data_IF_567599629635
#
_entry.id   IF_567599629635
#
_cell.length_a   1.000
_cell.length_b   1.000
_cell.length_c   1.000
_cell.angle_alpha   90.00
_cell.angle_beta   90.00
_cell.angle_gamma   90.00
#
_symmetry.space_group_name_H-M   'P 1'
#
loop_
_entity.id
_entity.type
_entity.pdbx_description
1 polymer ?
#
# COMPACT_ATOMS: atom_id res chain seq x y z
N UNK A 1 -32.45 25.20 3.46
CA UNK A 1 -31.16 24.88 4.02
C UNK A 1 -29.98 24.65 2.94
N UNK A 2 -29.13 25.20 2.59
CA UNK A 2 -27.61 24.85 1.64
C UNK A 2 -26.98 23.38 1.71
N UNK A 3 -27.08 22.36 1.26
CA UNK A 3 -26.38 21.48 1.83
C UNK A 3 -25.05 21.91 1.55
N UNK A 4 -24.34 21.99 2.52
CA UNK A 4 -22.56 22.63 2.48
C UNK A 4 -21.62 20.88 2.30
N UNK A 5 -21.40 21.61 0.85
CA UNK A 5 -20.67 20.17 0.35
C UNK A 5 -19.46 20.58 0.80
N UNK A 6 -18.68 20.17 2.05
CA UNK A 6 -17.20 20.57 2.04
C UNK A 6 -16.14 20.51 0.91
N UNK A 7 -15.62 21.50 0.61
CA UNK A 7 -14.49 21.88 -0.24
C UNK A 7 -13.03 20.31 0.06
N UNK A 8 -13.01 20.12 -1.34
CA UNK A 8 -11.72 19.15 -1.25
C UNK A 8 -10.62 20.19 -0.58
N UNK A 9 -10.35 20.74 -0.21
CA UNK A 9 -9.29 21.80 0.46
C UNK A 9 -9.62 21.26 2.21
N UNK A 10 -10.57 21.14 2.53
CA UNK A 10 -11.21 21.06 3.75
C UNK A 10 -10.92 19.80 4.21
N UNK A 11 -11.05 19.17 3.27
CA UNK A 11 -11.04 17.47 3.53
C UNK A 11 -9.38 17.18 3.79
N UNK A 12 -8.60 17.51 2.87
CA UNK A 12 -7.12 17.35 3.14
C UNK A 12 -6.77 18.11 4.06
N UNK A 13 -7.31 18.53 5.01
CA UNK A 13 -7.24 19.08 6.22
C UNK A 13 -7.17 18.49 7.70
N UNK A 14 -8.31 17.59 7.21
CA UNK A 14 -8.99 16.40 8.62
C UNK A 14 -8.12 15.18 8.51
N UNK A 15 -7.99 15.03 9.73
CA UNK A 15 -7.26 13.77 9.99
C UNK A 15 -8.25 12.71 9.40
N UNK A 16 -7.40 11.32 9.15
CA UNK A 16 -8.39 10.42 8.89
C UNK A 16 -9.60 10.25 9.74
N UNK A 17 -9.12 10.05 11.58
CA UNK A 17 -10.38 9.94 12.55
C UNK A 17 -11.43 10.62 12.23
N UNK A 18 -10.77 11.74 11.68
CA UNK A 18 -12.39 12.96 11.78
C UNK A 18 -12.96 12.97 10.60
N UNK A 19 -12.69 12.01 9.32
CA UNK A 19 -13.19 11.52 8.72
C UNK A 19 -13.89 10.72 8.29
N UNK A 20 -13.87 9.89 9.25
CA UNK A 20 -14.79 8.78 9.21
C UNK A 20 -15.77 9.09 10.37
N UNK A 21 -15.31 9.82 11.20
CA UNK A 21 -16.37 10.35 12.58
C UNK A 21 -17.62 11.39 12.03
N UNK A 22 -17.39 12.07 10.62
CA UNK A 22 -18.39 12.81 9.46
C UNK A 22 -18.46 12.33 8.65
N UNK A 23 -18.25 10.97 8.46
CA UNK A 23 -18.95 10.05 7.58
C UNK A 23 -19.83 9.31 8.13
N UNK A 24 -19.41 8.62 9.33
CA UNK A 24 -20.40 8.19 10.33
C UNK A 24 -22.01 9.12 10.63
N UNK A 25 -21.58 10.44 11.20
CA UNK A 25 -22.64 11.29 11.04
C UNK A 25 -23.71 11.39 9.69
N UNK A 26 -22.83 11.66 8.99
CA UNK A 26 -23.64 12.34 7.60
C UNK A 26 -24.33 10.85 6.86
N UNK A 27 -23.84 9.71 7.55
CA UNK A 27 -24.14 8.06 7.13
C UNK A 27 -26.05 8.34 7.02
N UNK A 28 -26.29 8.67 8.17
CA UNK A 28 -28.21 8.89 8.33
C UNK A 28 -28.71 9.84 7.58
N UNK A 29 -27.93 10.63 6.61
CA UNK A 29 -29.16 11.88 5.67
C UNK A 29 -28.89 11.60 4.47
N UNK A 30 -27.08 11.35 3.67
CA UNK A 30 -27.14 11.72 2.48
C UNK A 30 -26.18 10.79 1.50
N UNK A 31 -26.73 9.98 0.30
CA UNK A 31 -25.78 8.76 0.08
C UNK A 31 -24.97 8.99 -0.74
N UNK A 32 -25.50 10.42 -1.86
CA UNK A 32 -24.67 10.78 -2.61
C UNK A 32 -23.20 11.80 -1.91
N UNK A 33 -23.19 12.32 -0.27
CA UNK A 33 -21.92 12.50 -0.06
C UNK A 33 -20.92 11.37 0.63
N UNK A 34 -21.84 10.41 1.27
CA UNK A 34 -20.73 9.31 1.56
C UNK A 34 -19.90 8.83 0.15
N UNK A 35 -20.57 8.42 -0.89
CA UNK A 35 -19.42 7.84 -1.65
C UNK A 35 -18.19 8.12 -2.23
N UNK A 36 -18.54 9.71 -2.25
CA UNK A 36 -16.82 10.70 -2.46
C UNK A 36 -15.79 10.53 -1.24
N UNK A 37 -16.29 10.46 0.01
CA UNK A 37 -15.25 9.92 1.32
C UNK A 37 -15.16 8.96 1.34
N UNK A 38 -15.98 7.43 1.06
CA UNK A 38 -15.57 6.24 0.62
C UNK A 38 -14.24 5.98 -0.17
N UNK A 39 -14.96 6.73 -1.59
CA UNK A 39 -13.83 6.66 -2.24
C UNK A 39 -12.27 7.58 -2.12
N UNK A 40 -12.36 8.75 -1.39
CA UNK A 40 -11.18 9.04 -0.60
C UNK A 40 -10.32 8.42 0.37
N UNK A 41 -11.31 7.46 1.43
CA UNK A 41 -10.62 6.54 2.11
C UNK A 41 -10.04 5.36 1.43
N UNK A 42 -10.48 4.83 0.49
CA UNK A 42 -10.08 3.62 0.05
C UNK A 42 -9.11 4.43 -1.25
N UNK A 43 -8.93 5.47 -1.74
CA UNK A 43 -7.32 5.66 -2.59
C UNK A 43 -6.49 5.73 -1.09
N UNK A 44 -6.34 6.10 -0.13
CA UNK A 44 -5.41 6.56 1.02
C UNK A 44 -5.10 4.85 1.17
N UNK A 45 -6.15 4.23 1.79
CA UNK A 45 -5.83 3.28 1.96
C UNK A 45 -5.03 2.51 1.03
N UNK A 46 -5.40 2.82 -0.56
CA UNK A 46 -4.69 1.92 -1.72
C UNK A 46 -3.38 2.32 -1.71
N UNK A 47 -2.78 3.66 -1.54
CA UNK A 47 -1.51 4.20 -1.61
C UNK A 47 -1.18 3.97 -0.36
N UNK A 48 -1.51 3.82 0.60
CA UNK A 48 -0.56 3.16 2.05
C UNK A 48 -0.29 1.51 1.62
N UNK A 49 -1.22 1.14 1.39
CA UNK A 49 -0.74 -0.43 0.51
C UNK A 49 0.67 -1.02 -0.23
N UNK A 50 -0.33 0.22 -1.32
CA UNK A 50 1.26 0.11 -2.05
C UNK A 50 2.40 0.44 -2.25
N UNK A 51 2.96 1.65 -0.86
CA UNK A 51 4.09 1.69 -0.48
C UNK A 51 4.64 0.82 0.28
N UNK A 52 3.80 -0.08 0.91
CA UNK A 52 4.54 -1.44 1.69
C UNK A 52 4.22 -2.43 0.67
N UNK A 53 3.98 -2.87 -0.35
CA UNK A 53 4.05 -3.88 -1.49
C UNK A 53 5.23 -3.19 -2.05
N UNK A 54 6.11 -2.04 -2.62
CA UNK A 54 6.97 -1.56 -2.81
C UNK A 54 8.04 -1.82 -1.84
N UNK A 55 8.25 -1.31 -0.86
CA UNK A 55 8.71 -1.56 0.14
C UNK A 55 9.18 -3.18 -0.07
N UNK A 56 8.36 -3.92 0.37
CA UNK A 56 8.71 -5.59 0.31
C UNK A 56 9.03 -6.32 -0.92
N UNK A 57 9.00 -5.36 -2.08
CA UNK A 57 9.19 -5.80 -3.55
C UNK A 57 10.62 -5.84 -3.68
N UNK A 58 11.09 -4.54 -2.96
CA UNK A 58 12.57 -4.75 -2.76
C UNK A 58 13.44 -5.41 -1.69
N UNK A 59 12.82 -5.86 -1.14
CA UNK A 59 13.25 -6.60 -0.09
C UNK A 59 13.02 -8.21 -0.70
N UNK A 60 12.38 -8.48 -1.06
CA UNK A 60 12.34 -9.86 -2.02
C UNK A 60 13.41 -9.77 -3.02
N UNK A 61 13.17 -8.89 -3.93
CA UNK A 61 14.62 -9.31 -5.03
C UNK A 61 15.40 -9.12 -4.01
N UNK A 62 15.95 -8.55 -3.27
CA UNK A 62 17.53 -8.47 -2.34
C UNK A 62 17.77 -10.03 -2.03
N UNK A 63 16.59 -10.73 -1.84
CA UNK A 63 16.61 -12.48 -1.36
C UNK A 63 16.97 -13.12 -2.28
N UNK A 64 15.92 -12.49 -3.79
CA UNK A 64 16.61 -13.13 -4.95
C UNK A 64 17.80 -13.24 -5.37
N UNK A 65 18.21 -11.94 -5.00
CA UNK A 65 19.55 -11.97 -5.62
C UNK A 65 20.77 -12.62 -4.62
N UNK A 66 20.24 -12.38 -3.60
CA UNK A 66 21.35 -13.21 -2.60
C UNK A 66 20.87 -14.89 -2.71
N UNK A 67 20.12 -15.49 -2.87
CA UNK A 67 20.02 -16.75 -3.42
C UNK A 67 20.57 -17.40 -4.40
N UNK A 68 20.55 -16.74 -5.46
CA UNK A 68 20.93 -16.39 -6.88
C UNK A 68 22.51 -16.87 -7.02
N UNK A 69 23.37 -15.93 -6.15
CA UNK A 69 24.89 -16.03 -5.78
C UNK A 69 25.05 -17.25 -4.87
N UNK A 70 24.22 -17.71 -3.81
CA UNK A 70 24.97 -18.45 -3.18
C UNK A 70 24.23 -19.82 -4.16
N UNK A 71 23.51 -19.75 -5.12
CA UNK A 71 23.26 -21.35 -6.19
C UNK A 71 24.67 -21.10 -6.84
N UNK A 72 24.89 -19.87 -7.29
CA UNK A 72 25.72 -20.39 -8.34
C UNK A 72 27.30 -20.55 -7.72
N UNK A 73 27.62 -20.04 -6.51
CA UNK A 73 28.72 -20.41 -5.59
C UNK A 73 28.70 -21.75 -5.39
N UNK A 74 27.51 -22.80 -5.02
CA UNK A 74 27.47 -23.83 -4.91
C UNK A 74 27.56 -24.59 -6.21
N UNK A 75 26.94 -24.43 -7.64
CA UNK A 75 27.51 -24.82 -8.55
C UNK A 75 28.71 -25.10 -9.00
N UNK A 76 29.58 -23.90 -8.87
CA UNK A 76 30.92 -24.00 -8.66
C UNK A 76 31.91 -24.67 -7.99
N UNK A 77 31.22 -24.77 -6.88
CA UNK A 77 32.16 -25.57 -5.73
C UNK A 77 31.71 -27.51 -5.94
N UNK A 78 30.42 -27.70 -6.32
CA UNK A 78 30.46 -28.52 -6.92
C UNK A 78 31.29 -29.66 -8.43
N UNK A 79 31.31 -28.72 -8.81
CA UNK A 79 31.97 -28.30 -10.35
C UNK A 79 33.26 -28.97 -10.43
N UNK A 80 33.56 -27.70 -9.30
CA UNK A 80 35.21 -28.10 -9.25
C UNK A 80 35.47 -29.20 -7.96
N UNK A 81 34.53 -29.98 -7.33
CA UNK A 81 34.14 -31.26 -6.26
C UNK A 81 34.61 -32.13 -7.46
N UNK A 82 34.05 -32.51 -8.41
CA UNK A 82 33.99 -33.40 -8.84
C UNK A 82 34.86 -33.48 -10.21
N UNK A 83 35.48 -32.53 -10.94
CA UNK A 83 36.09 -32.84 -12.04
C UNK A 83 38.01 -32.65 -10.86
N UNK A 84 38.09 -32.37 -9.76
CA UNK A 84 38.75 -32.63 -8.69
C UNK A 84 39.09 -34.30 -8.57
N UNK A 85 37.78 -34.94 -8.73
CA UNK A 85 37.43 -36.38 -7.83
C UNK A 85 37.93 -37.09 -8.97
#
# INVERSE_FOLDING_TARGET
MVPMVLNYQQLKSLSREKLIEEYDQKASSTVIGLNFLREEIARRDFEEQNRLIIAMTQEIRNLTIFVAVLTLINVILVAFTIWRG
#
